data_IF_369200161376
#
_entry.id   IF_369200161376
#
_cell.length_a   1.000
_cell.length_b   1.000
_cell.length_c   1.000
_cell.angle_alpha   90.00
_cell.angle_beta   90.00
_cell.angle_gamma   90.00
#
_symmetry.space_group_name_H-M   'P 1'
#
loop_
_entity.id
_entity.type
_entity.pdbx_description
1 polymer ?
#
# COMPACT_ATOMS: atom_id res chain seq x y z
N UNK A 1 -19.70 -22.27 3.95
CA UNK A 1 -19.69 -21.40 2.89
C UNK A 1 -17.74 -21.67 1.80
N UNK A 2 -18.06 -22.41 0.65
CA UNK A 2 -16.57 -22.25 0.74
C UNK A 2 -16.37 -21.87 -1.57
N UNK A 3 -15.22 -21.26 -1.56
CA UNK A 3 -14.67 -20.98 -3.10
C UNK A 3 -15.13 -22.30 -4.17
N UNK A 4 -15.98 -22.08 -4.92
CA UNK A 4 -15.67 -23.18 -6.22
C UNK A 4 -14.48 -22.99 -6.16
N UNK A 5 -13.24 -22.04 -7.03
CA UNK A 5 -12.67 -22.03 -7.41
C UNK A 5 -11.83 -20.93 -7.04
N UNK A 6 -10.47 -21.16 -6.25
CA UNK A 6 -9.88 -20.06 -6.23
C UNK A 6 -8.13 -20.12 -6.70
N UNK A 7 -7.60 -19.22 -7.55
CA UNK A 7 -6.44 -18.55 -8.26
C UNK A 7 -5.76 -17.17 -8.05
N UNK A 8 -4.56 -16.74 -8.44
CA UNK A 8 -3.90 -15.57 -9.09
C UNK A 8 -3.93 -15.58 -10.67
N UNK A 9 -4.88 -14.34 -10.77
CA UNK A 9 -4.77 -14.52 -11.70
C UNK A 9 -4.92 -12.41 -12.37
N UNK A 10 -4.19 -12.55 -13.23
CA UNK A 10 -3.41 -10.80 -13.54
C UNK A 10 -2.84 -10.39 -12.82
N UNK A 11 -2.04 -10.17 -11.57
CA UNK A 11 -1.80 -9.74 -10.65
C UNK A 11 -2.89 -9.35 -9.28
N UNK A 12 -3.99 -10.55 -9.51
CA UNK A 12 -5.11 -10.30 -8.35
C UNK A 12 -5.64 -11.93 -8.21
N UNK A 13 -5.69 -11.93 -6.21
CA UNK A 13 -6.54 -13.20 -6.13
C UNK A 13 -7.46 -12.83 -6.44
N UNK A 14 -8.30 -14.24 -7.00
CA UNK A 14 -9.90 -14.36 -7.28
C UNK A 14 -10.48 -15.64 -6.99
N UNK A 15 -11.73 -15.42 -6.22
CA UNK A 15 -12.25 -16.33 -5.37
C UNK A 15 -13.82 -16.69 -5.79
N UNK A 16 -14.33 -17.96 -7.00
CA UNK A 16 -15.29 -17.86 -7.36
C UNK A 16 -16.69 -18.43 -6.29
N UNK A 17 -17.32 -18.01 -6.07
CA UNK A 17 -18.87 -18.51 -5.51
C UNK A 17 -19.99 -19.24 -5.88
N UNK A 18 -20.56 -20.36 -5.84
CA UNK A 18 -21.94 -20.22 -6.34
C UNK A 18 -23.15 -19.53 -6.26
N UNK A 19 -23.92 -19.01 -7.06
CA UNK A 19 -24.82 -18.54 -7.27
C UNK A 19 -25.61 -18.12 -5.67
N UNK A 20 -25.88 -19.86 -5.71
CA UNK A 20 -27.37 -20.06 -4.95
C UNK A 20 -26.91 -19.86 -3.53
N UNK A 21 -25.43 -20.06 -3.28
CA UNK A 21 -24.44 -19.89 -1.66
C UNK A 21 -24.60 -18.54 -1.37
N UNK A 22 -24.19 -17.65 -2.04
CA UNK A 22 -23.91 -16.07 -2.02
C UNK A 22 -25.29 -15.60 -1.93
N UNK A 23 -26.32 -16.11 -2.95
CA UNK A 23 -27.77 -15.17 -2.81
C UNK A 23 -28.57 -15.48 -1.42
N UNK A 24 -28.33 -16.99 -0.44
CA UNK A 24 -28.94 -16.94 0.41
C UNK A 24 -27.58 -16.67 1.94
N UNK A 25 -26.50 -16.15 0.96
CA UNK A 25 -25.74 -15.31 2.11
C UNK A 25 -26.40 -14.13 3.33
N UNK A 26 -26.13 -14.27 4.75
CA UNK A 26 -26.91 -12.88 5.03
C UNK A 26 -25.89 -12.08 5.49
N UNK A 27 -24.79 -11.99 5.14
CA UNK A 27 -23.74 -11.00 5.03
C UNK A 27 -23.66 -10.27 3.40
N UNK A 28 -24.57 -10.77 3.05
CA UNK A 28 -24.20 -10.44 1.28
C UNK A 28 -23.82 -8.66 1.22
N UNK A 29 -24.67 -7.92 2.39
CA UNK A 29 -24.80 -6.59 1.34
C UNK A 29 -23.55 -6.15 2.44
N UNK A 30 -22.83 -6.60 3.25
CA UNK A 30 -21.78 -6.45 3.23
C UNK A 30 -20.42 -6.77 2.73
N UNK A 31 -20.53 -8.03 1.76
CA UNK A 31 -20.07 -8.92 1.50
C UNK A 31 -18.67 -8.05 -0.07
N UNK A 32 -18.09 -7.92 -0.01
CA UNK A 32 -17.01 -7.81 -0.95
C UNK A 32 -17.22 -8.10 -2.45
N UNK A 33 -17.93 -9.79 -2.33
CA UNK A 33 -18.19 -10.42 -3.72
C UNK A 33 -19.11 -9.27 -4.35
N UNK A 34 -18.68 -9.91 -5.65
CA UNK A 34 -19.65 -9.05 -7.09
C UNK A 34 -20.45 -10.11 -7.90
N UNK A 35 -21.67 -10.14 -7.95
CA UNK A 35 -22.55 -10.57 -8.92
C UNK A 35 -21.88 -10.92 -10.40
N UNK A 36 -21.95 -12.30 -11.09
CA UNK A 36 -21.41 -11.97 -12.41
C UNK A 36 -22.83 -13.43 -12.79
N UNK A 37 -22.51 -13.70 -14.46
CA UNK A 37 -23.35 -14.99 -14.58
C UNK A 37 -23.69 -15.62 -14.11
N UNK A 38 -22.62 -16.25 -14.03
CA UNK A 38 -22.46 -17.98 -13.46
C UNK A 38 -22.24 -17.78 -12.05
N UNK A 39 -22.09 -17.01 -11.34
CA UNK A 39 -21.21 -17.40 -10.21
C UNK A 39 -20.93 -15.88 -9.52
N UNK A 40 -20.49 -15.77 -7.96
CA UNK A 40 -19.79 -14.90 -7.57
C UNK A 40 -18.38 -14.41 -7.27
N UNK A 41 -18.25 -13.46 -7.84
CA UNK A 41 -16.56 -13.46 -7.55
C UNK A 41 -15.63 -12.11 -6.65
N UNK A 42 -14.94 -12.73 -5.91
CA UNK A 42 -13.74 -11.84 -5.15
C UNK A 42 -13.02 -11.30 -5.42
N UNK A 43 -12.31 -10.01 -5.75
CA UNK A 43 -10.86 -9.76 -6.47
C UNK A 43 -10.57 -8.96 -5.72
N UNK A 44 -9.06 -9.45 -5.17
CA UNK A 44 -8.57 -8.63 -4.65
C UNK A 44 -6.76 -8.28 -5.58
N UNK A 45 -6.61 -7.16 -5.74
CA UNK A 45 -5.55 -6.56 -6.20
C UNK A 45 -4.27 -6.63 -5.35
N UNK A 46 -3.24 -7.58 -5.76
CA UNK A 46 -2.11 -7.95 -5.09
C UNK A 46 -1.43 -6.71 -4.79
N UNK A 47 -1.15 -5.86 -5.78
CA UNK A 47 -0.99 -4.24 -5.48
C UNK A 47 -1.11 -3.61 -4.43
N UNK A 48 -2.75 -3.33 -4.32
CA UNK A 48 -3.16 -3.38 -2.92
C UNK A 48 -3.30 -3.68 -1.78
N UNK A 49 -2.86 -5.14 -1.33
CA UNK A 49 -3.02 -5.68 -0.33
C UNK A 49 -0.91 -5.10 0.19
N UNK A 50 0.05 -5.22 -1.31
CA UNK A 50 1.03 -4.59 -0.83
C UNK A 50 0.92 -2.98 -0.41
N UNK A 51 0.52 -2.34 -1.02
CA UNK A 51 0.04 -1.13 -0.87
C UNK A 51 -0.44 -0.94 1.03
N UNK A 52 -1.37 -1.72 1.30
CA UNK A 52 -1.80 -1.67 2.77
C UNK A 52 -0.43 -1.61 3.86
N UNK A 53 -0.20 -2.75 3.19
CA UNK A 53 1.42 -3.18 4.45
C UNK A 53 2.41 -1.99 4.16
N UNK A 54 2.71 -1.55 3.65
CA UNK A 54 3.50 -0.34 3.20
C UNK A 54 2.87 0.76 3.57
N UNK A 55 1.62 0.77 4.05
CA UNK A 55 1.07 2.37 4.92
C UNK A 55 0.98 1.80 6.08
N UNK A 56 0.94 0.87 6.31
CA UNK A 56 0.86 0.07 7.78
C UNK A 56 2.48 0.57 8.30
N UNK A 57 3.09 0.11 7.85
CA UNK A 57 5.05 0.06 7.84
C UNK A 57 4.92 1.19 8.39
N UNK A 58 4.76 2.43 7.35
CA UNK A 58 4.96 3.89 7.43
C UNK A 58 4.09 4.62 8.74
N UNK A 59 3.61 4.21 9.00
CA UNK A 59 2.75 4.16 10.13
C UNK A 59 2.98 4.12 11.65
N UNK A 60 3.18 2.92 11.65
CA UNK A 60 4.14 2.49 12.34
C UNK A 60 5.53 3.01 13.22
N UNK A 61 6.57 3.79 11.57
CA UNK A 61 7.26 4.15 12.13
C UNK A 61 6.93 5.81 11.90
N UNK A 62 5.92 6.22 11.86
CA UNK A 62 6.04 8.07 11.36
C UNK A 62 6.50 8.89 12.40
N UNK A 63 6.54 8.47 13.39
CA UNK A 63 7.32 9.22 14.94
C UNK A 63 8.52 9.34 14.67
N UNK A 64 9.32 8.14 14.68
CA UNK A 64 10.69 8.00 14.85
C UNK A 64 10.86 8.60 13.13
N UNK A 65 10.51 8.36 11.47
CA UNK A 65 10.65 8.46 10.51
C UNK A 65 10.67 10.49 10.78
N UNK A 66 9.49 10.56 11.22
CA UNK A 66 9.50 12.41 11.46
C UNK A 66 10.57 13.11 12.04
N UNK A 67 11.44 12.60 13.06
CA UNK A 67 12.23 13.21 14.31
C UNK A 67 13.34 12.72 13.56
N UNK A 68 13.95 12.06 13.11
CA UNK A 68 14.92 11.65 12.51
C UNK A 68 15.02 12.32 11.19
N UNK A 69 14.01 12.75 10.30
CA UNK A 69 13.69 13.77 9.41
C UNK A 69 13.97 15.42 9.82
N UNK A 70 13.37 15.33 10.80
CA UNK A 70 13.58 17.04 11.29
C UNK A 70 15.06 17.15 11.87
N UNK A 71 15.78 16.15 12.22
CA UNK A 71 17.53 15.96 12.97
C UNK A 71 18.01 16.49 11.70
N UNK A 72 17.93 15.27 10.99
CA UNK A 72 19.15 16.07 9.24
C UNK A 72 18.30 17.28 8.69
N UNK A 73 17.10 17.77 8.61
CA UNK A 73 16.78 18.95 7.83
C UNK A 73 17.67 19.87 8.74
N UNK A 74 17.17 19.95 10.28
CA UNK A 74 17.54 20.90 10.94
C UNK A 74 18.87 20.88 11.03
N UNK A 75 19.75 20.07 11.11
CA UNK A 75 21.64 20.43 10.99
C UNK A 75 21.34 20.79 9.82
N UNK A 76 21.47 20.28 8.66
CA UNK A 76 21.33 20.68 7.26
C UNK A 76 21.58 22.48 7.27
N UNK A 77 19.98 22.93 8.04
CA UNK A 77 19.66 23.97 7.89
C UNK A 77 20.90 24.76 8.56
N UNK A 78 21.38 24.45 10.19
CA UNK A 78 22.28 24.71 10.73
C UNK A 78 24.02 25.26 10.13
N UNK A 79 24.53 23.98 9.48
CA UNK A 79 25.37 24.61 8.11
C UNK A 79 25.16 24.73 7.18
N UNK A 80 23.46 25.30 6.72
CA UNK A 80 23.70 26.02 5.78
C UNK A 80 24.24 27.34 6.00
N UNK A 81 23.49 28.03 7.72
CA UNK A 81 23.50 29.43 7.94
C UNK A 81 24.88 29.29 8.33
N UNK A 82 25.19 29.02 9.55
CA UNK A 82 26.82 28.83 9.98
C UNK A 82 27.92 28.85 9.55
N UNK A 83 28.05 27.59 8.51
CA UNK A 83 28.90 27.72 7.87
C UNK A 83 29.00 28.14 6.59
N UNK A 84 27.84 28.90 6.12
CA UNK A 84 27.83 29.80 4.18
C UNK A 84 27.81 28.24 3.67
N UNK A 85 27.55 26.97 3.39
CA UNK A 85 27.77 25.59 2.65
C UNK A 85 26.58 26.17 1.91
N UNK A 86 25.47 26.69 1.85
CA UNK A 86 24.37 27.29 0.67
C UNK A 86 24.98 27.97 -0.41
N UNK A 87 26.20 28.40 -0.04
CA UNK A 87 27.18 29.38 -0.82
C UNK A 87 28.22 29.09 -2.02
N UNK A 88 28.41 27.58 -1.29
CA UNK A 88 29.60 26.64 -1.24
C UNK A 88 29.54 26.52 -3.31
N UNK A 89 30.43 26.36 -3.79
CA UNK A 89 30.45 26.24 -5.42
C UNK A 89 30.77 24.30 -4.99
N UNK A 90 29.46 23.98 -5.58
CA UNK A 90 29.44 22.44 -5.80
C UNK A 90 29.50 22.31 -7.18
N UNK A 91 31.35 22.13 -7.20
CA UNK A 91 32.06 21.46 -8.72
C UNK A 91 31.91 19.82 -8.66
N UNK A 92 30.48 19.59 -9.36
CA UNK A 92 30.69 17.93 -9.51
C UNK A 92 31.95 17.64 -9.64
N UNK A 93 32.24 16.10 -9.35
CA UNK A 93 33.07 15.37 -9.29
C UNK A 93 33.14 14.81 -10.79
N UNK A 94 33.95 15.32 -12.16
CA UNK A 94 34.15 14.37 -12.67
C UNK A 94 34.32 13.00 -12.79
N UNK A 95 33.41 11.96 -12.67
CA UNK A 95 33.96 10.68 -12.42
C UNK A 95 33.91 9.98 -14.15
#
# INVERSE_FOLDING_TARGET
MAPIHTGITKGQTVAHFALNVCDACKHREDCYCKKQKKDYVVRINLKAIETTRQRQKIEECRKENTSMRAAIEGTNSALKRGHQLGKLKVVGLKI
#
